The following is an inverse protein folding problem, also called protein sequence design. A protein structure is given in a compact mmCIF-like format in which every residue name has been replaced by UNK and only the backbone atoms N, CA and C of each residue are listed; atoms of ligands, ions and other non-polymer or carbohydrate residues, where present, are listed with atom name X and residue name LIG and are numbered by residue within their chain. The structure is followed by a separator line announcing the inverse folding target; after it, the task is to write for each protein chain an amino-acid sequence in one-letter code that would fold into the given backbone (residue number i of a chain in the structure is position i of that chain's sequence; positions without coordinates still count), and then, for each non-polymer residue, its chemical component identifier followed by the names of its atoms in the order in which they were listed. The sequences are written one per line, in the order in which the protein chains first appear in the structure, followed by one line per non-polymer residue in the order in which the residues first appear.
data_IF_703952062407
#
_entry.id   IF_703952062407
#
_cell.length_a   1.000
_cell.length_b   1.000
_cell.length_c   1.000
_cell.angle_alpha   90.00
_cell.angle_beta   90.00
_cell.angle_gamma   90.00
#
_symmetry.space_group_name_H-M   'P 1'
#
loop_
_entity.id
_entity.type
_entity.pdbx_description
1 polymer ?
2 polymer ?
3 non-polymer ?
4 water ?
#
# COMPACT_ATOMS: atom_id res chain seq x y z
N UNK A 4 -9.60 -8.98 28.57
CA UNK A 4 -9.99 -8.28 27.35
C UNK A 4 -11.49 -8.02 27.31
N UNK A 5 -11.87 -6.81 26.93
CA UNK A 5 -13.28 -6.48 26.78
C UNK A 5 -13.49 -5.24 25.93
N UNK A 6 -14.73 -5.05 25.49
CA UNK A 6 -15.14 -3.84 24.80
C UNK A 6 -14.99 -2.64 25.73
N UNK A 7 -14.44 -1.55 25.23
CA UNK A 7 -14.24 -0.34 26.04
C UNK A 7 -15.54 0.15 26.67
N UNK A 8 -15.46 0.66 27.89
CA UNK A 8 -16.65 1.14 28.59
C UNK A 8 -17.20 2.42 27.98
N UNK A 9 -16.39 3.08 27.15
CA UNK A 9 -16.79 4.33 26.52
C UNK A 9 -17.47 4.14 25.15
N UNK A 10 -17.71 2.89 24.75
CA UNK A 10 -18.31 2.62 23.44
C UNK A 10 -19.81 2.32 23.52
N UNK A 11 -20.56 2.90 22.61
CA UNK A 11 -21.99 2.58 22.42
C UNK A 11 -22.23 1.91 21.06
N UNK A 12 -23.02 0.83 21.06
CA UNK A 12 -23.38 0.07 19.85
C UNK A 12 -24.78 0.32 19.28
N UNK A 13 -24.85 0.58 17.98
CA UNK A 13 -26.14 0.71 17.28
C UNK A 13 -26.36 -0.46 16.31
N UNK A 14 -27.34 -1.31 16.60
CA UNK A 14 -27.65 -2.47 15.75
C UNK A 14 -28.69 -2.20 14.68
N UNK A 15 -28.25 -2.21 13.42
CA UNK A 15 -29.14 -2.07 12.26
C UNK A 15 -29.13 -3.35 11.42
N UNK A 16 -30.08 -4.24 11.68
CA UNK A 16 -30.16 -5.53 11.01
C UNK A 16 -28.87 -6.34 11.13
N UNK A 17 -28.25 -6.60 9.98
CA UNK A 17 -27.05 -7.42 9.90
C UNK A 17 -25.77 -6.72 10.36
N UNK A 18 -25.78 -5.39 10.33
CA UNK A 18 -24.56 -4.62 10.59
C UNK A 18 -24.62 -3.89 11.94
N UNK A 19 -23.44 -3.47 12.41
CA UNK A 19 -23.31 -2.72 13.65
C UNK A 19 -22.60 -1.38 13.46
N UNK A 20 -23.14 -0.32 14.06
CA UNK A 20 -22.47 0.97 14.07
C UNK A 20 -21.96 1.28 15.49
N UNK A 21 -20.69 1.64 15.57
CA UNK A 21 -20.02 1.93 16.84
C UNK A 21 -19.67 3.40 17.03
N UNK A 22 -19.93 3.94 18.22
CA UNK A 22 -19.48 5.28 18.57
C UNK A 22 -18.64 5.27 19.85
N UNK A 23 -17.48 5.90 19.79
CA UNK A 23 -16.62 6.04 20.96
C UNK A 23 -16.85 7.40 21.61
N UNK A 24 -17.37 7.40 22.84
CA UNK A 24 -17.78 8.63 23.51
C UNK A 24 -16.62 9.54 23.90
N UNK A 25 -15.44 8.96 24.09
CA UNK A 25 -14.26 9.73 24.45
C UNK A 25 -13.59 10.33 23.23
N UNK A 26 -13.27 9.49 22.24
CA UNK A 26 -12.57 9.96 21.05
C UNK A 26 -13.49 10.65 20.06
N UNK A 27 -14.78 10.39 20.18
CA UNK A 27 -15.77 11.01 19.31
C UNK A 27 -15.72 10.46 17.90
N UNK A 28 -15.19 9.26 17.74
CA UNK A 28 -15.09 8.67 16.41
C UNK A 28 -16.14 7.60 16.26
N UNK A 29 -16.65 7.45 15.05
CA UNK A 29 -17.63 6.40 14.80
C UNK A 29 -17.27 5.50 13.63
N UNK A 30 -17.80 4.28 13.68
CA UNK A 30 -17.36 3.20 12.81
C UNK A 30 -18.52 2.35 12.33
N UNK A 31 -18.31 1.64 11.23
CA UNK A 31 -19.26 0.64 10.80
C UNK A 31 -18.56 -0.69 10.67
N UNK A 32 -19.30 -1.78 10.86
CA UNK A 32 -18.77 -3.14 10.71
C UNK A 32 -19.59 -3.91 9.70
N UNK A 33 -18.94 -4.78 8.94
CA UNK A 33 -19.66 -5.62 7.98
C UNK A 33 -20.28 -6.83 8.69
N UNK A 34 -20.84 -7.75 7.91
CA UNK A 34 -21.57 -8.90 8.46
C UNK A 34 -20.73 -9.74 9.43
N UNK A 35 -19.54 -10.15 9.00
CA UNK A 35 -18.68 -10.99 9.81
C UNK A 35 -18.11 -10.26 11.01
N UNK A 36 -17.74 -9.00 10.81
CA UNK A 36 -17.23 -8.16 11.88
C UNK A 36 -18.26 -7.91 12.95
N UNK A 37 -19.51 -7.73 12.54
CA UNK A 37 -20.60 -7.50 13.47
C UNK A 37 -20.93 -8.75 14.26
N UNK A 38 -20.81 -9.91 13.61
CA UNK A 38 -21.03 -11.18 14.27
C UNK A 38 -20.01 -11.34 15.39
N UNK A 39 -18.77 -11.01 15.07
CA UNK A 39 -17.69 -11.05 16.04
C UNK A 39 -17.96 -10.06 17.17
N UNK A 40 -18.44 -8.87 16.83
CA UNK A 40 -18.71 -7.84 17.84
C UNK A 40 -19.80 -8.29 18.81
N UNK A 41 -20.83 -8.92 18.27
CA UNK A 41 -21.92 -9.43 19.09
C UNK A 41 -21.40 -10.45 20.09
N UNK A 42 -20.50 -11.31 19.65
CA UNK A 42 -19.92 -12.32 20.51
C UNK A 42 -19.05 -11.68 21.60
N UNK A 43 -18.35 -10.61 21.24
CA UNK A 43 -17.57 -9.83 22.21
C UNK A 43 -18.47 -9.17 23.26
N UNK A 44 -19.65 -8.71 22.84
CA UNK A 44 -20.62 -8.11 23.75
C UNK A 44 -21.12 -9.15 24.75
N UNK A 45 -21.20 -10.40 24.29
CA UNK A 45 -21.63 -11.52 25.13
C UNK A 45 -20.48 -12.02 26.01
N UNK A 46 -19.32 -11.38 25.88
CA UNK A 46 -18.17 -11.70 26.71
C UNK A 46 -17.45 -12.96 26.29
N UNK A 47 -17.68 -13.41 25.06
CA UNK A 47 -17.01 -14.60 24.56
C UNK A 47 -15.52 -14.35 24.34
N UNK A 48 -14.68 -15.30 24.75
CA UNK A 48 -13.26 -15.23 24.45
C UNK A 48 -12.98 -15.65 23.02
N UNK A 49 -11.84 -15.18 22.45
CA UNK A 49 -11.48 -15.43 21.05
C UNK A 49 -11.63 -16.87 20.61
N UNK A 50 -11.24 -17.83 21.44
CA UNK A 50 -11.37 -19.25 21.09
C UNK A 50 -12.82 -19.61 20.82
N UNK A 51 -13.70 -19.09 21.65
CA UNK A 51 -15.13 -19.33 21.49
C UNK A 51 -15.66 -18.60 20.26
N UNK A 52 -15.11 -17.41 20.00
CA UNK A 52 -15.49 -16.65 18.81
C UNK A 52 -15.08 -17.41 17.55
N UNK A 53 -13.88 -17.97 17.55
CA UNK A 53 -13.39 -18.77 16.41
C UNK A 53 -14.29 -19.99 16.17
N UNK A 54 -14.66 -20.67 17.24
CA UNK A 54 -15.60 -21.80 17.14
C UNK A 54 -16.91 -21.38 16.47
N UNK A 55 -17.47 -20.26 16.91
CA UNK A 55 -18.73 -19.76 16.39
C UNK A 55 -18.64 -19.45 14.90
N UNK A 56 -17.58 -18.76 14.51
CA UNK A 56 -17.40 -18.39 13.10
C UNK A 56 -17.25 -19.62 12.22
N UNK A 57 -16.43 -20.58 12.65
CA UNK A 57 -16.22 -21.81 11.89
C UNK A 57 -17.49 -22.64 11.76
N UNK A 58 -18.38 -22.53 12.74
CA UNK A 58 -19.62 -23.28 12.71
C UNK A 58 -20.64 -22.67 11.76
N UNK A 59 -20.48 -21.39 11.44
CA UNK A 59 -21.48 -20.69 10.63
C UNK A 59 -20.99 -20.40 9.22
N UNK A 60 -19.68 -20.43 9.02
CA UNK A 60 -19.08 -20.10 7.73
C UNK A 60 -18.24 -21.22 7.17
N UNK A 61 -18.17 -21.28 5.84
CA UNK A 61 -17.32 -22.25 5.16
C UNK A 61 -15.89 -21.75 5.07
N UNK A 62 -15.08 -22.11 6.06
CA UNK A 62 -13.73 -21.57 6.14
C UNK A 62 -12.86 -22.42 7.09
N UNK A 63 -11.57 -22.50 6.78
CA UNK A 63 -10.62 -23.24 7.63
C UNK A 63 -10.29 -22.46 8.90
N UNK A 64 -10.06 -23.15 10.00
CA UNK A 64 -9.82 -22.49 11.28
C UNK A 64 -8.59 -21.56 11.26
N UNK A 65 -7.46 -21.99 10.66
CA UNK A 65 -6.31 -21.08 10.64
C UNK A 65 -6.59 -19.73 10.02
N UNK A 66 -7.39 -19.69 8.95
CA UNK A 66 -7.75 -18.42 8.33
C UNK A 66 -8.53 -17.58 9.33
N UNK A 67 -9.49 -18.21 10.02
CA UNK A 67 -10.32 -17.48 10.98
C UNK A 67 -9.47 -16.94 12.13
N UNK A 68 -8.59 -17.76 12.66
CA UNK A 68 -7.70 -17.33 13.74
C UNK A 68 -6.83 -16.15 13.31
N UNK A 69 -6.30 -16.22 12.10
CA UNK A 69 -5.44 -15.15 11.60
C UNK A 69 -6.23 -13.86 11.43
N UNK A 70 -7.39 -13.97 10.79
CA UNK A 70 -8.23 -12.79 10.55
C UNK A 70 -8.75 -12.18 11.85
N UNK A 71 -9.13 -13.02 12.79
CA UNK A 71 -9.66 -12.53 14.07
C UNK A 71 -8.57 -11.75 14.79
N UNK A 72 -7.36 -12.30 14.75
CA UNK A 72 -6.21 -11.67 15.37
C UNK A 72 -5.98 -10.27 14.81
N UNK A 73 -6.08 -10.14 13.49
CA UNK A 73 -5.97 -8.83 12.84
C UNK A 73 -7.13 -7.91 13.22
N UNK A 74 -8.34 -8.46 13.26
CA UNK A 74 -9.53 -7.66 13.52
C UNK A 74 -9.55 -7.06 14.93
N UNK A 75 -9.20 -7.87 15.93
CA UNK A 75 -9.19 -7.42 17.32
C UNK A 75 -8.14 -6.34 17.51
N UNK A 76 -7.02 -6.52 16.82
CA UNK A 76 -5.94 -5.56 16.86
C UNK A 76 -6.37 -4.23 16.26
N UNK A 77 -7.13 -4.31 15.18
CA UNK A 77 -7.66 -3.10 14.55
C UNK A 77 -8.62 -2.38 15.50
N UNK A 78 -9.45 -3.15 16.20
CA UNK A 78 -10.39 -2.57 17.16
C UNK A 78 -9.62 -1.87 18.27
N UNK A 79 -8.58 -2.53 18.77
CA UNK A 79 -7.79 -1.99 19.86
C UNK A 79 -7.08 -0.71 19.44
N UNK A 80 -6.62 -0.66 18.20
CA UNK A 80 -5.94 0.54 17.69
C UNK A 80 -6.87 1.75 17.70
N UNK A 81 -8.18 1.50 17.66
CA UNK A 81 -9.15 2.59 17.70
C UNK A 81 -9.73 2.72 19.11
N UNK A 82 -9.10 2.05 20.07
CA UNK A 82 -9.52 2.08 21.48
C UNK A 82 -10.96 1.55 21.70
N UNK A 83 -11.46 0.78 20.74
CA UNK A 83 -12.78 0.15 20.84
C UNK A 83 -12.71 -1.06 21.76
N UNK A 84 -11.51 -1.60 21.88
CA UNK A 84 -11.24 -2.74 22.74
C UNK A 84 -10.23 -2.34 23.79
N UNK A 85 -10.29 -2.98 24.95
CA UNK A 85 -9.30 -2.74 26.00
C UNK A 85 -8.87 -4.05 26.64
N UNK A 86 -7.61 -4.08 27.11
CA UNK A 86 -7.08 -5.26 27.77
C UNK A 86 -6.73 -6.35 26.80
N UNK A 87 -6.60 -5.97 25.53
CA UNK A 87 -6.19 -6.90 24.47
C UNK A 87 -4.69 -6.92 24.30
N UNK B 4 -1.96 8.92 1.49
CA UNK B 4 -0.77 8.50 2.24
C UNK B 4 -1.10 7.48 3.32
N UNK B 5 -0.28 6.45 3.43
CA UNK B 5 -0.45 5.46 4.49
C UNK B 5 0.82 4.67 4.76
N UNK B 6 0.81 3.98 5.90
CA UNK B 6 1.86 3.04 6.24
C UNK B 6 1.87 1.91 5.21
N UNK B 7 3.06 1.54 4.74
CA UNK B 7 3.19 0.49 3.72
C UNK B 7 2.56 -0.83 4.16
N UNK B 8 1.94 -1.52 3.21
CA UNK B 8 1.28 -2.80 3.52
C UNK B 8 2.32 -3.88 3.79
N UNK B 9 3.56 -3.64 3.42
CA UNK B 9 4.64 -4.60 3.60
C UNK B 9 5.36 -4.46 4.95
N UNK B 10 4.89 -3.55 5.79
CA UNK B 10 5.55 -3.28 7.08
C UNK B 10 4.88 -3.97 8.26
N UNK B 11 5.68 -4.55 9.15
CA UNK B 11 5.18 -5.06 10.43
C UNK B 11 5.74 -4.19 11.57
N UNK B 12 4.88 -3.84 12.51
CA UNK B 12 5.21 -3.03 13.68
C UNK B 12 5.39 -3.82 14.98
N UNK B 13 6.50 -3.61 15.67
CA UNK B 13 6.73 -4.20 17.00
C UNK B 13 6.78 -3.13 18.09
N UNK B 14 5.82 -3.14 19.02
CA UNK B 14 5.82 -2.16 20.12
C UNK B 14 6.54 -2.60 21.40
N UNK B 15 7.64 -1.94 21.71
CA UNK B 15 8.38 -2.20 22.94
C UNK B 15 8.25 -1.02 23.90
N UNK B 16 7.23 -1.07 24.75
CA UNK B 16 6.94 0.01 25.71
C UNK B 16 6.80 1.37 24.99
N UNK B 17 7.73 2.28 25.27
CA UNK B 17 7.69 3.63 24.72
C UNK B 17 8.11 3.66 23.25
N UNK B 18 8.84 2.64 22.81
CA UNK B 18 9.47 2.67 21.50
C UNK B 18 8.78 1.71 20.51
N UNK B 19 9.03 1.96 19.23
CA UNK B 19 8.51 1.15 18.14
C UNK B 19 9.62 0.58 17.27
N UNK B 20 9.54 -0.71 16.98
CA UNK B 20 10.45 -1.36 16.03
C UNK B 20 9.70 -1.72 14.76
N UNK B 21 10.24 -1.31 13.62
CA UNK B 21 9.65 -1.54 12.31
C UNK B 21 10.47 -2.53 11.47
N UNK B 22 9.80 -3.47 10.82
CA UNK B 22 10.47 -4.36 9.88
C UNK B 22 9.76 -4.33 8.53
N UNK B 23 10.53 -4.10 7.47
CA UNK B 23 9.98 -4.10 6.12
C UNK B 23 10.19 -5.48 5.47
N UNK B 24 9.09 -6.13 5.13
CA UNK B 24 9.12 -7.51 4.63
C UNK B 24 9.72 -7.65 3.23
N UNK B 25 9.66 -6.60 2.43
CA UNK B 25 10.22 -6.64 1.08
C UNK B 25 11.72 -6.32 1.09
N UNK B 26 12.10 -5.18 1.69
CA UNK B 26 13.50 -4.77 1.70
C UNK B 26 14.31 -5.52 2.74
N UNK B 27 13.63 -6.09 3.72
CA UNK B 27 14.25 -6.85 4.79
C UNK B 27 15.01 -5.97 5.76
N UNK B 28 14.68 -4.68 5.81
CA UNK B 28 15.41 -3.78 6.69
C UNK B 28 14.56 -3.47 7.90
N UNK B 29 15.20 -3.28 9.05
CA UNK B 29 14.47 -2.92 10.25
C UNK B 29 15.01 -1.67 10.93
N UNK B 30 14.12 -1.04 11.69
CA UNK B 30 14.32 0.30 12.22
C UNK B 30 13.80 0.42 13.64
N UNK B 31 14.30 1.41 14.36
CA UNK B 31 13.72 1.76 15.65
C UNK B 31 13.35 3.23 15.63
N UNK B 32 12.34 3.60 16.41
CA UNK B 32 11.90 4.99 16.46
C UNK B 32 11.99 5.48 17.91
N UNK B 33 12.35 6.75 18.08
CA UNK B 33 12.41 7.33 19.41
C UNK B 33 11.02 7.69 19.90
N UNK B 34 10.94 8.35 21.06
CA UNK B 34 9.67 8.64 21.71
C UNK B 34 8.70 9.43 20.84
N UNK B 35 9.14 10.56 20.29
CA UNK B 35 8.26 11.38 19.46
C UNK B 35 7.94 10.70 18.13
N UNK B 36 8.94 10.05 17.53
CA UNK B 36 8.73 9.32 16.30
C UNK B 36 7.75 8.16 16.46
N UNK B 37 7.86 7.46 17.59
CA UNK B 37 6.96 6.36 17.88
C UNK B 37 5.53 6.88 18.08
N UNK B 38 5.42 8.01 18.76
CA UNK B 38 4.13 8.63 19.00
C UNK B 38 3.49 8.99 17.66
N UNK B 39 4.29 9.54 16.76
CA UNK B 39 3.83 9.87 15.42
C UNK B 39 3.42 8.58 14.69
N UNK B 40 4.19 7.51 14.85
CA UNK B 40 3.86 6.25 14.20
C UNK B 40 2.54 5.66 14.72
N UNK B 41 2.34 5.73 16.02
CA UNK B 41 1.10 5.25 16.64
C UNK B 41 -0.10 5.97 16.05
N UNK B 42 0.04 7.27 15.85
CA UNK B 42 -1.03 8.08 15.26
C UNK B 42 -1.28 7.71 13.80
N UNK B 43 -0.22 7.40 13.08
CA UNK B 43 -0.36 6.93 11.70
C UNK B 43 -1.10 5.59 11.64
N UNK B 44 -0.84 4.72 12.62
CA UNK B 44 -1.55 3.45 12.69
C UNK B 44 -3.04 3.67 12.93
N UNK B 45 -3.34 4.72 13.69
CA UNK B 45 -4.72 5.06 14.01
C UNK B 45 -5.38 5.82 12.85
N UNK B 46 -4.63 6.01 11.77
CA UNK B 46 -5.15 6.65 10.57
C UNK B 46 -5.25 8.17 10.60
N UNK B 47 -4.50 8.80 11.51
CA UNK B 47 -4.51 10.26 11.60
C UNK B 47 -3.85 10.90 10.37
N UNK B 48 -4.47 11.98 9.92
CA UNK B 48 -3.94 12.80 8.84
C UNK B 48 -2.80 13.61 9.44
N UNK B 49 -1.81 14.00 8.61
CA UNK B 49 -0.66 14.78 9.10
C UNK B 49 -1.06 16.01 9.92
N UNK B 50 -2.09 16.72 9.49
CA UNK B 50 -2.61 17.89 10.21
C UNK B 50 -3.09 17.51 11.60
N UNK B 51 -3.75 16.36 11.69
CA UNK B 51 -4.23 15.86 12.96
C UNK B 51 -3.06 15.40 13.85
N UNK B 52 -2.03 14.85 13.22
CA UNK B 52 -0.83 14.45 13.95
C UNK B 52 -0.16 15.67 14.58
N UNK B 53 -0.10 16.77 13.82
CA UNK B 53 0.47 18.01 14.33
C UNK B 53 -0.31 18.49 15.54
N UNK B 54 -1.64 18.47 15.46
CA UNK B 54 -2.47 18.83 16.60
C UNK B 54 -2.12 18.01 17.83
N UNK B 55 -2.02 16.70 17.64
CA UNK B 55 -1.74 15.77 18.72
C UNK B 55 -0.40 16.06 19.39
N UNK B 56 0.62 16.27 18.58
CA UNK B 56 1.95 16.53 19.09
C UNK B 56 1.96 17.83 19.89
N UNK B 57 1.31 18.86 19.38
CA UNK B 57 1.25 20.14 20.07
C UNK B 57 0.50 20.05 21.40
N UNK B 58 -0.45 19.13 21.50
CA UNK B 58 -1.23 19.00 22.72
C UNK B 58 -0.43 18.28 23.81
N UNK B 59 0.59 17.54 23.40
CA UNK B 59 1.33 16.71 24.35
C UNK B 59 2.72 17.23 24.66
N UNK B 60 3.24 18.11 23.81
CA UNK B 60 4.59 18.64 23.99
C UNK B 60 4.62 20.16 24.06
N UNK B 61 5.60 20.70 24.76
CA UNK B 61 5.77 22.15 24.82
C UNK B 61 6.55 22.59 23.60
N UNK B 62 5.83 22.97 22.55
CA UNK B 62 6.47 23.29 21.28
C UNK B 62 5.52 24.12 20.39
N UNK B 63 6.10 25.01 19.60
CA UNK B 63 5.35 25.81 18.64
C UNK B 63 4.94 24.96 17.43
N UNK B 64 3.82 25.28 16.82
CA UNK B 64 3.32 24.49 15.70
C UNK B 64 4.25 24.45 14.47
N UNK B 65 4.82 25.60 14.05
CA UNK B 65 5.69 25.55 12.85
C UNK B 65 6.85 24.57 12.99
N UNK B 66 7.41 24.46 14.20
CA UNK B 66 8.47 23.51 14.47
C UNK B 66 7.95 22.08 14.24
N UNK B 67 6.77 21.77 14.76
CA UNK B 67 6.21 20.43 14.61
C UNK B 67 5.89 20.12 13.16
N UNK B 68 5.28 21.07 12.45
CA UNK B 68 4.97 20.89 11.03
C UNK B 68 6.23 20.64 10.22
N UNK B 69 7.29 21.39 10.53
CA UNK B 69 8.56 21.24 9.82
C UNK B 69 9.22 19.90 10.11
N UNK B 70 9.26 19.52 11.39
CA UNK B 70 9.87 18.26 11.80
C UNK B 70 9.09 17.06 11.27
N UNK B 71 7.75 17.15 11.29
CA UNK B 71 6.91 16.07 10.79
C UNK B 71 7.15 15.86 9.30
N UNK B 72 7.25 16.95 8.55
CA UNK B 72 7.49 16.89 7.12
C UNK B 72 8.79 16.15 6.85
N UNK B 73 9.81 16.47 7.64
CA UNK B 73 11.10 15.81 7.54
C UNK B 73 10.97 14.33 7.90
N UNK B 74 10.21 14.06 8.95
CA UNK B 74 10.07 12.69 9.44
C UNK B 74 9.31 11.82 8.42
N UNK B 75 8.23 12.36 7.88
CA UNK B 75 7.44 11.60 6.90
C UNK B 75 8.26 11.33 5.64
N UNK B 76 9.10 12.29 5.24
CA UNK B 76 9.97 12.07 4.08
C UNK B 76 10.99 10.97 4.36
N UNK B 77 11.54 10.96 5.57
CA UNK B 77 12.51 9.94 5.93
C UNK B 77 11.87 8.55 5.91
N UNK B 78 10.65 8.44 6.43
CA UNK B 78 9.92 7.17 6.42
C UNK B 78 9.65 6.72 4.98
N UNK B 79 9.21 7.66 4.14
CA UNK B 79 8.89 7.35 2.75
C UNK B 79 10.12 6.91 1.96
N UNK B 80 11.27 7.52 2.24
CA UNK B 80 12.52 7.11 1.59
C UNK B 80 12.94 5.68 1.95
N UNK B 81 12.46 5.14 3.07
CA UNK B 81 12.77 3.77 3.49
C UNK B 81 11.61 2.79 3.18
N UNK B 82 10.69 3.23 2.34
CA UNK B 82 9.52 2.46 1.92
C UNK B 82 8.57 2.14 3.07
N UNK B 83 8.71 2.85 4.17
CA UNK B 83 7.87 2.64 5.33
C UNK B 83 6.51 3.30 5.15
N UNK B 84 6.50 4.31 4.29
CA UNK B 84 5.29 5.04 3.95
C UNK B 84 5.05 4.91 2.45
N UNK B 85 3.79 4.98 2.04
CA UNK B 85 3.49 5.01 0.62
C UNK B 85 2.40 6.04 0.35
N UNK B 86 2.41 6.62 -0.84
CA UNK B 86 1.43 7.62 -1.21
C UNK B 86 1.70 8.97 -0.60
N UNK B 87 2.92 9.19 -0.12
CA UNK B 87 3.31 10.49 0.40
C UNK B 87 3.83 11.29 -0.77
N UNK B 88 3.23 12.45 -1.02
CA UNK B 88 3.56 13.21 -2.22
C UNK B 88 3.78 14.69 -1.96
N UNK B 89 4.13 15.03 -0.73
CA UNK B 89 4.51 16.40 -0.37
C UNK B 89 3.40 17.39 -0.70
N UNK C 4 -4.93 2.87 -7.84
CA UNK C 4 -4.93 1.41 -7.75
C UNK C 4 -3.62 0.82 -8.25
N UNK C 5 -3.10 -0.15 -7.51
CA UNK C 5 -1.88 -0.84 -7.89
C UNK C 5 -1.76 -2.20 -7.20
N UNK C 6 -0.85 -3.02 -7.69
CA UNK C 6 -0.55 -4.29 -7.03
C UNK C 6 0.00 -4.01 -5.64
N UNK C 7 -0.49 -4.73 -4.63
CA UNK C 7 -0.06 -4.54 -3.26
C UNK C 7 1.44 -4.71 -3.10
N UNK C 8 2.04 -3.87 -2.25
CA UNK C 8 3.49 -3.89 -2.03
C UNK C 8 3.91 -5.14 -1.28
N UNK C 9 2.96 -5.81 -0.64
CA UNK C 9 3.24 -6.99 0.15
C UNK C 9 3.17 -8.26 -0.69
N UNK C 10 2.93 -8.10 -1.98
CA UNK C 10 2.74 -9.25 -2.88
C UNK C 10 4.01 -9.56 -3.66
N UNK C 11 4.31 -10.86 -3.77
CA UNK C 11 5.41 -11.29 -4.62
C UNK C 11 4.84 -11.98 -5.86
N UNK C 12 5.25 -11.50 -7.04
CA UNK C 12 4.82 -12.14 -8.27
C UNK C 12 5.96 -13.03 -8.67
N UNK C 13 5.73 -14.33 -8.66
CA UNK C 13 6.78 -15.27 -8.98
C UNK C 13 6.50 -15.84 -10.34
N UNK C 14 7.34 -15.49 -11.29
CA UNK C 14 7.18 -16.00 -12.64
C UNK C 14 7.96 -17.29 -12.73
N UNK C 15 7.22 -18.39 -12.75
CA UNK C 15 7.80 -19.72 -12.76
C UNK C 15 7.56 -20.33 -14.13
N UNK C 16 8.55 -20.15 -15.01
CA UNK C 16 8.46 -20.60 -16.38
C UNK C 16 7.23 -19.99 -17.08
N UNK C 17 6.29 -20.83 -17.45
CA UNK C 17 5.08 -20.41 -18.17
C UNK C 17 4.02 -19.76 -17.27
N UNK C 18 4.09 -19.99 -15.97
CA UNK C 18 3.00 -19.62 -15.05
C UNK C 18 3.29 -18.43 -14.12
N UNK C 19 2.23 -17.89 -13.53
CA UNK C 19 2.35 -16.80 -12.55
C UNK C 19 1.80 -17.24 -11.21
N UNK C 20 2.65 -17.19 -10.19
CA UNK C 20 2.27 -17.54 -8.84
C UNK C 20 2.34 -16.32 -7.92
N UNK C 21 1.28 -16.06 -7.16
CA UNK C 21 1.24 -14.90 -6.29
C UNK C 21 1.41 -15.33 -4.84
N UNK C 22 2.29 -14.65 -4.12
CA UNK C 22 2.46 -14.95 -2.70
C UNK C 22 2.30 -13.70 -1.86
N UNK C 23 1.44 -13.77 -0.86
CA UNK C 23 1.22 -12.65 0.03
C UNK C 23 2.06 -12.80 1.29
N UNK C 24 3.01 -11.88 1.48
CA UNK C 24 3.97 -11.98 2.57
C UNK C 24 3.36 -11.75 3.95
N UNK C 25 2.25 -11.00 4.01
CA UNK C 25 1.62 -10.71 5.29
C UNK C 25 0.70 -11.84 5.72
N UNK C 26 -0.23 -12.22 4.83
CA UNK C 26 -1.18 -13.28 5.14
C UNK C 26 -0.59 -14.68 4.99
N UNK C 27 0.52 -14.81 4.28
CA UNK C 27 1.17 -16.11 4.16
C UNK C 27 0.42 -17.09 3.28
N UNK C 28 -0.39 -16.56 2.37
CA UNK C 28 -1.19 -17.35 1.44
C UNK C 28 -0.65 -17.25 0.01
N UNK C 29 -0.93 -18.23 -0.84
CA UNK C 29 -0.48 -18.14 -2.23
C UNK C 29 -1.63 -18.37 -3.21
N UNK C 30 -1.46 -17.87 -4.44
CA UNK C 30 -2.54 -17.84 -5.41
C UNK C 30 -2.07 -18.22 -6.81
N UNK C 31 -3.02 -18.65 -7.63
CA UNK C 31 -2.77 -18.95 -9.04
C UNK C 31 -3.71 -18.15 -9.92
N UNK C 32 -3.33 -17.97 -11.18
CA UNK C 32 -4.16 -17.27 -12.15
C UNK C 32 -4.37 -18.08 -13.44
N UNK C 33 -5.55 -18.01 -14.03
CA UNK C 33 -5.78 -18.68 -15.31
C UNK C 33 -5.25 -17.80 -16.46
N UNK C 34 -5.53 -18.21 -17.69
CA UNK C 34 -4.96 -17.55 -18.86
C UNK C 34 -5.28 -16.06 -18.93
N UNK C 35 -6.56 -15.71 -18.88
CA UNK C 35 -6.93 -14.30 -18.97
C UNK C 35 -6.54 -13.56 -17.69
N UNK C 36 -6.64 -14.22 -16.54
CA UNK C 36 -6.23 -13.63 -15.29
C UNK C 36 -4.74 -13.30 -15.31
N UNK C 37 -3.95 -14.19 -15.88
CA UNK C 37 -2.52 -13.96 -16.00
C UNK C 37 -2.23 -12.76 -16.89
N UNK C 38 -2.98 -12.64 -17.97
CA UNK C 38 -2.84 -11.52 -18.89
C UNK C 38 -3.15 -10.19 -18.18
N UNK C 39 -4.25 -10.17 -17.43
CA UNK C 39 -4.66 -8.99 -16.69
C UNK C 39 -3.61 -8.61 -15.65
N UNK C 40 -3.07 -9.62 -14.98
CA UNK C 40 -2.05 -9.37 -13.97
C UNK C 40 -0.80 -8.76 -14.61
N UNK C 41 -0.43 -9.25 -15.78
CA UNK C 41 0.70 -8.71 -16.55
C UNK C 41 0.51 -7.24 -16.87
N UNK C 42 -0.72 -6.89 -17.25
CA UNK C 42 -1.06 -5.51 -17.58
C UNK C 42 -1.06 -4.61 -16.34
N UNK C 43 -1.51 -5.15 -15.22
CA UNK C 43 -1.48 -4.42 -13.96
C UNK C 43 -0.04 -4.11 -13.57
N UNK C 44 0.86 -5.05 -13.83
CA UNK C 44 2.29 -4.84 -13.58
C UNK C 44 2.84 -3.73 -14.45
N UNK C 45 2.28 -3.58 -15.64
CA UNK C 45 2.70 -2.52 -16.56
C UNK C 45 2.07 -1.18 -16.23
N UNK C 46 1.29 -1.14 -15.15
CA UNK C 46 0.72 0.11 -14.68
C UNK C 46 -0.50 0.55 -15.47
N UNK C 47 -1.10 -0.38 -16.19
CA UNK C 47 -2.31 -0.09 -16.96
C UNK C 47 -3.52 0.18 -16.06
N UNK C 48 -4.31 1.17 -16.44
CA UNK C 48 -5.61 1.42 -15.79
C UNK C 48 -6.66 0.42 -16.32
N UNK C 49 -7.70 0.13 -15.52
CA UNK C 49 -8.72 -0.85 -15.87
C UNK C 49 -9.31 -0.68 -17.27
N UNK C 50 -9.56 0.56 -17.67
CA UNK C 50 -10.11 0.86 -18.99
C UNK C 50 -9.17 0.40 -20.12
N UNK C 51 -7.87 0.61 -19.93
CA UNK C 51 -6.89 0.18 -20.91
C UNK C 51 -6.80 -1.35 -20.94
N UNK C 52 -6.97 -1.97 -19.77
CA UNK C 52 -6.99 -3.42 -19.69
C UNK C 52 -8.15 -3.98 -20.49
N UNK C 53 -9.32 -3.36 -20.38
CA UNK C 53 -10.49 -3.81 -21.12
C UNK C 53 -10.22 -3.74 -22.64
N UNK C 54 -9.66 -2.64 -23.10
CA UNK C 54 -9.29 -2.51 -24.51
C UNK C 54 -8.37 -3.64 -24.95
N UNK C 55 -7.35 -3.92 -24.17
CA UNK C 55 -6.38 -4.96 -24.50
C UNK C 55 -7.06 -6.33 -24.64
N UNK C 56 -7.89 -6.68 -23.66
CA UNK C 56 -8.56 -7.96 -23.66
C UNK C 56 -9.52 -8.07 -24.86
N UNK C 57 -10.27 -7.00 -25.11
CA UNK C 57 -11.18 -6.98 -26.25
C UNK C 57 -10.43 -7.02 -27.59
N UNK C 58 -9.19 -6.52 -27.60
CA UNK C 58 -8.38 -6.52 -28.80
C UNK C 58 -7.76 -7.89 -29.07
N UNK C 59 -7.66 -8.72 -28.04
CA UNK C 59 -6.97 -10.00 -28.16
C UNK C 59 -7.93 -11.17 -28.20
N UNK C 60 -9.16 -10.95 -27.74
CA UNK C 60 -10.15 -12.01 -27.71
C UNK C 60 -11.41 -11.60 -28.45
N UNK C 61 -12.11 -12.58 -29.02
CA UNK C 61 -13.39 -12.33 -29.68
C UNK C 61 -14.50 -12.33 -28.65
N UNK C 62 -14.81 -11.16 -28.12
CA UNK C 62 -15.72 -11.02 -26.99
C UNK C 62 -16.28 -9.60 -26.94
N UNK C 63 -17.55 -9.47 -26.52
CA UNK C 63 -18.18 -8.16 -26.44
C UNK C 63 -17.64 -7.40 -25.22
N UNK C 64 -17.51 -6.08 -25.36
CA UNK C 64 -16.90 -5.27 -24.30
C UNK C 64 -17.62 -5.31 -22.94
N UNK C 65 -18.96 -5.22 -22.93
CA UNK C 65 -19.63 -5.27 -21.61
C UNK C 65 -19.30 -6.51 -20.79
N UNK C 66 -19.14 -7.65 -21.45
CA UNK C 66 -18.77 -8.88 -20.76
C UNK C 66 -17.41 -8.74 -20.08
N UNK C 67 -16.46 -8.14 -20.82
CA UNK C 67 -15.10 -7.95 -20.34
C UNK C 67 -15.04 -6.98 -19.15
N UNK C 68 -15.75 -5.86 -19.26
CA UNK C 68 -15.81 -4.87 -18.19
C UNK C 68 -16.38 -5.52 -16.94
N UNK C 69 -17.43 -6.30 -17.16
CA UNK C 69 -18.13 -6.99 -16.09
C UNK C 69 -17.26 -8.07 -15.45
N UNK C 70 -16.60 -8.87 -16.28
CA UNK C 70 -15.72 -9.93 -15.80
C UNK C 70 -14.51 -9.34 -15.09
N UNK C 71 -13.99 -8.23 -15.62
CA UNK C 71 -12.84 -7.58 -15.03
C UNK C 71 -13.15 -7.05 -13.63
N UNK C 72 -14.31 -6.42 -13.48
CA UNK C 72 -14.72 -5.90 -12.17
C UNK C 72 -14.79 -6.99 -11.12
N UNK C 73 -15.33 -8.14 -11.49
CA UNK C 73 -15.41 -9.27 -10.58
C UNK C 73 -14.01 -9.75 -10.22
N UNK C 74 -13.12 -9.80 -11.21
CA UNK C 74 -11.76 -10.28 -11.01
C UNK C 74 -10.96 -9.37 -10.08
N UNK C 75 -11.06 -8.07 -10.32
CA UNK C 75 -10.36 -7.07 -9.52
C UNK C 75 -10.86 -7.04 -8.07
N UNK C 76 -12.16 -7.24 -7.89
CA UNK C 76 -12.74 -7.28 -6.55
C UNK C 76 -12.21 -8.48 -5.79
N UNK C 77 -12.09 -9.62 -6.49
CA UNK C 77 -11.55 -10.83 -5.89
C UNK C 77 -10.11 -10.62 -5.46
N UNK C 78 -9.33 -9.93 -6.29
CA UNK C 78 -7.94 -9.62 -5.95
C UNK C 78 -7.90 -8.71 -4.73
N UNK C 79 -8.75 -7.68 -4.74
CA UNK C 79 -8.80 -6.71 -3.66
C UNK C 79 -9.25 -7.34 -2.35
N UNK C 80 -10.16 -8.31 -2.44
CA UNK C 80 -10.64 -9.01 -1.26
C UNK C 80 -9.54 -9.81 -0.57
N UNK C 81 -8.52 -10.20 -1.33
CA UNK C 81 -7.39 -10.95 -0.77
C UNK C 81 -6.16 -10.09 -0.54
N UNK C 82 -6.35 -8.78 -0.57
CA UNK C 82 -5.29 -7.80 -0.34
C UNK C 82 -4.17 -7.90 -1.36
N UNK C 83 -4.45 -8.49 -2.51
CA UNK C 83 -3.46 -8.57 -3.59
C UNK C 83 -3.40 -7.24 -4.34
N UNK C 84 -4.50 -6.51 -4.27
CA UNK C 84 -4.62 -5.19 -4.88
C UNK C 84 -4.92 -4.18 -3.79
N UNK C 85 -4.51 -2.94 -4.00
CA UNK C 85 -4.84 -1.86 -3.07
C UNK C 85 -5.24 -0.62 -3.84
N UNK C 86 -6.14 0.17 -3.26
CA UNK C 86 -6.63 1.37 -3.92
C UNK C 86 -7.67 1.09 -4.99
N UNK C 87 -8.28 -0.08 -4.94
CA UNK C 87 -9.34 -0.43 -5.87
C UNK C 87 -10.73 -0.05 -5.38
N UNK C 88 -11.45 0.70 -6.21
CA UNK C 88 -12.76 1.22 -5.83
C UNK C 88 -13.77 1.03 -6.96
N UNK D 4 18.92 -2.01 -22.89
CA UNK D 4 18.07 -0.92 -22.43
C UNK D 4 18.51 0.43 -22.98
N UNK D 5 17.54 1.23 -23.45
CA UNK D 5 17.82 2.57 -23.91
C UNK D 5 16.57 3.43 -23.96
N UNK D 6 16.77 4.74 -24.06
CA UNK D 6 15.67 5.67 -24.25
C UNK D 6 14.96 5.36 -25.56
N UNK D 7 13.63 5.33 -25.53
CA UNK D 7 12.83 5.02 -26.71
C UNK D 7 13.12 5.99 -27.85
N UNK D 8 13.11 5.47 -29.08
CA UNK D 8 13.38 6.27 -30.26
C UNK D 8 12.21 7.21 -30.58
N UNK D 9 11.06 6.95 -29.98
CA UNK D 9 9.87 7.76 -30.24
C UNK D 9 9.78 8.96 -29.28
N UNK D 10 10.78 9.10 -28.42
CA UNK D 10 10.78 10.13 -27.38
C UNK D 10 11.64 11.33 -27.80
N UNK D 11 11.14 12.53 -27.53
CA UNK D 11 11.93 13.73 -27.72
C UNK D 11 12.31 14.29 -26.35
N UNK D 12 13.60 14.47 -26.12
CA UNK D 12 14.01 15.05 -24.85
C UNK D 12 14.22 16.51 -25.16
N UNK D 13 13.35 17.34 -24.61
CA UNK D 13 13.40 18.76 -24.92
C UNK D 13 13.95 19.48 -23.73
N UNK D 14 15.17 19.98 -23.89
CA UNK D 14 15.84 20.69 -22.84
C UNK D 14 15.45 22.13 -23.00
N UNK D 15 14.61 22.60 -22.07
CA UNK D 15 14.13 23.96 -22.11
C UNK D 15 14.76 24.71 -20.96
N UNK D 16 15.91 25.32 -21.23
CA UNK D 16 16.67 26.04 -20.21
C UNK D 16 16.97 25.14 -19.01
N UNK D 17 16.35 25.46 -17.87
CA UNK D 17 16.58 24.75 -16.62
C UNK D 17 15.91 23.38 -16.53
N UNK D 18 14.84 23.17 -17.29
CA UNK D 18 14.05 21.94 -17.16
C UNK D 18 14.15 21.01 -18.37
N UNK D 19 13.75 19.76 -18.18
CA UNK D 19 13.70 18.80 -19.28
C UNK D 19 12.28 18.30 -19.47
N UNK D 20 11.76 18.44 -20.68
CA UNK D 20 10.43 17.99 -21.04
C UNK D 20 10.47 16.83 -22.02
N UNK D 21 9.73 15.77 -21.72
CA UNK D 21 9.75 14.60 -22.58
C UNK D 21 8.47 14.57 -23.38
N UNK D 22 8.59 14.37 -24.69
CA UNK D 22 7.43 14.28 -25.57
C UNK D 22 7.47 12.96 -26.32
N UNK D 23 6.36 12.23 -26.24
CA UNK D 23 6.30 10.94 -26.92
C UNK D 23 5.58 11.08 -28.24
N UNK D 24 6.31 10.84 -29.33
CA UNK D 24 5.78 11.06 -30.67
C UNK D 24 4.69 10.06 -31.04
N UNK D 25 4.71 8.88 -30.42
CA UNK D 25 3.71 7.86 -30.73
C UNK D 25 2.41 8.03 -29.93
N UNK D 26 2.54 8.12 -28.61
CA UNK D 26 1.38 8.24 -27.74
C UNK D 26 0.80 9.66 -27.66
N UNK D 27 1.58 10.66 -28.06
CA UNK D 27 1.10 12.03 -28.05
C UNK D 27 0.98 12.62 -26.65
N UNK D 28 1.74 12.05 -25.72
CA UNK D 28 1.76 12.50 -24.33
C UNK D 28 3.07 13.21 -23.96
N UNK D 29 3.05 14.07 -22.93
CA UNK D 29 4.31 14.68 -22.49
C UNK D 29 4.53 14.55 -20.98
N UNK D 30 5.78 14.65 -20.55
CA UNK D 30 6.17 14.35 -19.16
C UNK D 30 7.17 15.33 -18.58
N UNK D 31 7.21 15.36 -17.25
CA UNK D 31 8.17 16.13 -16.48
C UNK D 31 8.93 15.21 -15.53
N UNK D 32 10.10 15.67 -15.09
CA UNK D 32 10.95 14.92 -14.15
C UNK D 32 11.32 15.77 -12.93
N UNK D 33 11.43 15.15 -11.75
CA UNK D 33 11.91 15.90 -10.59
C UNK D 33 13.45 15.93 -10.61
N UNK D 34 14.06 16.42 -9.53
CA UNK D 34 15.51 16.60 -9.48
C UNK D 34 16.30 15.31 -9.72
N UNK D 35 16.02 14.27 -8.94
CA UNK D 35 16.75 13.02 -9.08
C UNK D 35 16.37 12.33 -10.40
N UNK D 36 15.10 12.42 -10.78
CA UNK D 36 14.63 11.86 -12.03
C UNK D 36 15.32 12.48 -13.24
N UNK D 37 15.53 13.80 -13.18
CA UNK D 37 16.19 14.52 -14.26
C UNK D 37 17.64 14.11 -14.36
N UNK D 38 18.28 13.96 -13.21
CA UNK D 38 19.68 13.56 -13.15
C UNK D 38 19.87 12.19 -13.79
N UNK D 39 18.99 11.27 -13.46
CA UNK D 39 19.02 9.92 -14.01
C UNK D 39 18.80 9.91 -15.51
N UNK D 40 17.85 10.72 -15.98
CA UNK D 40 17.54 10.79 -17.40
C UNK D 40 18.73 11.35 -18.17
N UNK D 41 19.39 12.36 -17.61
CA UNK D 41 20.58 12.95 -18.22
C UNK D 41 21.66 11.91 -18.41
N UNK D 42 21.81 11.05 -17.40
CA UNK D 42 22.80 9.98 -17.44
C UNK D 42 22.42 8.89 -18.45
N UNK D 43 21.13 8.60 -18.56
CA UNK D 43 20.65 7.64 -19.56
C UNK D 43 20.95 8.13 -20.98
N UNK D 44 20.83 9.44 -21.17
CA UNK D 44 21.17 10.06 -22.46
C UNK D 44 22.64 9.90 -22.77
N UNK D 45 23.46 9.89 -21.74
CA UNK D 45 24.92 9.76 -21.89
C UNK D 45 25.33 8.31 -22.11
N UNK D 46 24.35 7.40 -22.13
CA UNK D 46 24.58 5.99 -22.35
C UNK D 46 25.11 5.25 -21.13
N UNK D 47 24.97 5.88 -19.96
CA UNK D 47 25.45 5.28 -18.72
C UNK D 47 24.65 4.04 -18.31
N UNK D 48 25.35 3.03 -17.81
CA UNK D 48 24.71 1.80 -17.35
C UNK D 48 24.03 2.05 -16.00
N UNK D 49 22.95 1.31 -15.69
CA UNK D 49 22.21 1.47 -14.43
C UNK D 49 23.14 1.47 -13.23
N UNK D 50 24.13 0.58 -13.24
CA UNK D 50 25.10 0.48 -12.16
C UNK D 50 25.88 1.78 -12.00
N UNK D 51 26.24 2.42 -13.12
CA UNK D 51 26.97 3.68 -13.09
C UNK D 51 26.08 4.82 -12.58
N UNK D 52 24.80 4.76 -12.93
CA UNK D 52 23.84 5.75 -12.45
C UNK D 52 23.72 5.67 -10.93
N UNK D 53 23.69 4.45 -10.40
CA UNK D 53 23.61 4.27 -8.95
C UNK D 53 24.84 4.87 -8.26
N UNK D 54 26.03 4.59 -8.79
CA UNK D 54 27.27 5.15 -8.26
C UNK D 54 27.20 6.67 -8.25
N UNK D 55 26.75 7.24 -9.37
CA UNK D 55 26.66 8.69 -9.51
C UNK D 55 25.71 9.30 -8.47
N UNK D 56 24.53 8.72 -8.33
CA UNK D 56 23.53 9.23 -7.38
C UNK D 56 24.02 9.12 -5.94
N UNK D 57 24.62 7.99 -5.60
CA UNK D 57 25.17 7.79 -4.26
C UNK D 57 26.31 8.77 -3.97
N UNK D 58 26.99 9.21 -5.02
CA UNK D 58 28.10 10.16 -4.90
C UNK D 58 27.62 11.59 -4.71
N UNK D 59 26.38 11.86 -5.10
CA UNK D 59 25.87 13.23 -5.10
C UNK D 59 24.88 13.48 -3.96
N UNK D 60 24.35 12.40 -3.40
CA UNK D 60 23.37 12.53 -2.33
C UNK D 60 23.85 11.73 -1.12
N UNK D 61 23.46 12.18 0.08
CA UNK D 61 23.78 11.43 1.28
C UNK D 61 22.71 10.36 1.49
N UNK D 62 22.94 9.18 0.93
CA UNK D 62 21.95 8.11 0.91
C UNK D 62 22.64 6.78 0.68
N UNK D 63 22.11 5.72 1.32
CA UNK D 63 22.68 4.38 1.16
C UNK D 63 22.33 3.78 -0.19
N UNK D 64 23.23 2.94 -0.71
CA UNK D 64 23.07 2.35 -2.03
C UNK D 64 21.81 1.50 -2.25
N UNK D 65 21.43 0.64 -1.28
CA UNK D 65 20.22 -0.16 -1.52
C UNK D 65 18.97 0.68 -1.79
N UNK D 66 18.84 1.82 -1.14
CA UNK D 66 17.72 2.72 -1.41
C UNK D 66 17.77 3.22 -2.86
N UNK D 67 18.97 3.59 -3.29
CA UNK D 67 19.16 4.11 -4.64
C UNK D 67 18.89 3.05 -5.72
N UNK D 68 19.41 1.83 -5.52
CA UNK D 68 19.17 0.74 -6.47
C UNK D 68 17.69 0.42 -6.57
N UNK D 69 17.04 0.40 -5.41
CA UNK D 69 15.62 0.09 -5.35
C UNK D 69 14.82 1.20 -6.03
N UNK D 70 15.18 2.46 -5.74
CA UNK D 70 14.49 3.58 -6.35
C UNK D 70 14.73 3.66 -7.86
N UNK D 71 15.94 3.34 -8.30
CA UNK D 71 16.23 3.38 -9.74
C UNK D 71 15.38 2.37 -10.51
N UNK D 72 15.31 1.15 -10.00
CA UNK D 72 14.50 0.12 -10.64
C UNK D 72 13.02 0.50 -10.70
N UNK D 73 12.50 1.12 -9.64
CA UNK D 73 11.12 1.58 -9.67
C UNK D 73 10.93 2.64 -10.74
N UNK D 74 11.88 3.57 -10.81
CA UNK D 74 11.82 4.67 -11.76
C UNK D 74 11.95 4.19 -13.20
N UNK D 75 12.89 3.27 -13.45
CA UNK D 75 13.09 2.75 -14.80
C UNK D 75 11.85 1.97 -15.23
N UNK D 76 11.20 1.30 -14.27
CA UNK D 76 9.97 0.57 -14.54
C UNK D 76 8.86 1.55 -14.95
N UNK D 77 8.79 2.68 -14.24
CA UNK D 77 7.79 3.69 -14.52
C UNK D 77 7.98 4.26 -15.91
N UNK D 78 9.24 4.50 -16.28
CA UNK D 78 9.54 5.00 -17.61
C UNK D 78 9.13 4.00 -18.69
N UNK D 79 9.48 2.74 -18.49
CA UNK D 79 9.19 1.70 -19.47
C UNK D 79 7.70 1.48 -19.65
N UNK D 80 6.96 1.61 -18.56
CA UNK D 80 5.52 1.49 -18.56
C UNK D 80 4.85 2.56 -19.44
N UNK D 81 5.54 3.70 -19.62
CA UNK D 81 5.03 4.78 -20.45
C UNK D 81 5.72 4.82 -21.80
N UNK D 82 6.42 3.73 -22.12
CA UNK D 82 7.16 3.59 -23.37
C UNK D 82 8.23 4.64 -23.57
N UNK D 83 8.68 5.26 -22.49
CA UNK D 83 9.76 6.23 -22.60
C UNK D 83 11.10 5.52 -22.73
N UNK D 84 11.13 4.30 -22.20
CA UNK D 84 12.30 3.43 -22.24
C UNK D 84 11.97 2.13 -22.94
N UNK D 85 12.99 1.52 -23.54
CA UNK D 85 12.81 0.22 -24.19
C UNK D 85 13.95 -0.73 -23.85
N UNK D 86 13.64 -2.03 -23.83
CA UNK D 86 14.64 -3.04 -23.51
C UNK D 86 14.88 -3.13 -22.02
N UNK E 1 -24.79 -22.59 8.62
CA UNK E 1 -23.60 -23.39 8.88
C UNK E 1 -22.69 -23.41 7.65
N UNK E 2 -23.17 -22.80 6.57
CA UNK E 2 -22.42 -22.83 5.32
C UNK E 2 -22.51 -21.49 4.57
N UNK E 3 -22.31 -20.40 5.31
CA UNK E 3 -22.26 -19.06 4.73
C UNK E 3 -20.89 -18.78 4.11
N UNK E 4 -20.88 -17.98 3.06
CA UNK E 4 -19.63 -17.63 2.38
C UNK E 4 -18.81 -16.67 3.23
N UNK E 5 -17.55 -17.03 3.48
CA UNK E 5 -16.69 -16.28 4.37
C UNK E 5 -15.92 -15.15 3.68
N UNK E 6 -15.86 -14.00 4.34
CA UNK E 6 -14.93 -12.91 4.00
C UNK E 6 -14.40 -12.31 5.30
N UNK E 7 -13.14 -11.88 5.29
CA UNK E 7 -12.49 -11.37 6.48
C UNK E 7 -13.25 -10.20 7.08
N UNK E 8 -13.34 -10.16 8.41
CA UNK E 8 -14.04 -9.08 9.12
C UNK E 8 -13.38 -7.73 8.87
N UNK E 9 -14.17 -6.68 8.65
CA UNK E 9 -13.61 -5.38 8.35
C UNK E 9 -14.16 -4.27 9.26
N UNK E 10 -13.26 -3.44 9.78
CA UNK E 10 -13.64 -2.25 10.53
C UNK E 10 -13.47 -1.01 9.67
N UNK E 11 -14.54 -0.27 9.43
CA UNK E 11 -14.47 0.95 8.62
C UNK E 11 -14.76 2.21 9.44
N UNK E 12 -13.83 3.16 9.45
CA UNK E 12 -14.03 4.41 10.17
C UNK E 12 -14.67 5.42 9.23
N UNK E 13 -15.85 5.91 9.60
CA UNK E 13 -16.63 6.77 8.72
C UNK E 13 -16.57 8.26 9.07
N UNK E 14 -16.10 8.58 10.26
CA UNK E 14 -15.99 9.98 10.65
C UNK E 14 -15.85 10.24 12.13
N UNK E 15 -16.06 11.49 12.52
CA UNK E 15 -15.81 11.92 13.89
C UNK E 15 -16.60 13.16 14.26
N UNK E 16 -16.71 13.43 15.56
CA UNK E 16 -17.41 14.62 16.04
C UNK E 16 -16.67 15.91 15.68
N UNK F 2 2.66 18.52 28.79
CA UNK F 2 3.82 19.41 28.88
C UNK F 2 5.14 18.65 28.83
N UNK F 3 5.27 17.69 27.91
CA UNK F 3 6.52 16.97 27.71
C UNK F 3 7.55 17.79 26.93
N UNK F 4 8.82 17.55 27.21
CA UNK F 4 9.91 18.23 26.52
C UNK F 4 10.04 17.69 25.10
N UNK F 5 10.03 18.60 24.13
CA UNK F 5 10.03 18.22 22.71
C UNK F 5 11.41 18.02 22.14
N UNK F 6 11.59 16.96 21.35
CA UNK F 6 12.75 16.78 20.52
C UNK F 6 12.28 16.22 19.18
N UNK F 7 12.95 16.60 18.10
CA UNK F 7 12.55 16.18 16.77
C UNK F 7 12.55 14.65 16.64
N UNK F 8 11.52 14.10 15.97
CA UNK F 8 11.38 12.66 15.75
C UNK F 8 12.53 12.10 14.92
N UNK F 9 13.04 10.91 15.27
CA UNK F 9 14.15 10.33 14.54
C UNK F 9 13.89 8.89 14.09
N UNK F 10 14.25 8.60 12.84
CA UNK F 10 14.23 7.24 12.32
C UNK F 10 15.63 6.65 12.27
N UNK F 11 15.87 5.56 13.01
CA UNK F 11 17.18 4.92 13.03
C UNK F 11 17.18 3.52 12.40
N UNK F 12 18.06 3.31 11.42
CA UNK F 12 18.17 2.01 10.76
C UNK F 12 19.18 1.13 11.51
N UNK F 13 18.73 -0.01 12.00
CA UNK F 13 19.58 -0.85 12.84
C UNK F 13 20.17 -2.07 12.16
N UNK F 14 19.66 -2.42 10.99
CA UNK F 14 20.18 -3.58 10.28
C UNK F 14 19.18 -4.17 9.31
N UNK F 15 19.45 -5.40 8.88
CA UNK F 15 18.64 -6.00 7.85
C UNK F 15 18.87 -7.48 7.65
N UNK F 16 17.91 -8.10 6.97
CA UNK F 16 17.97 -9.50 6.58
C UNK F 16 19.06 -9.68 5.51
N UNK F 17 19.35 -10.93 5.15
CA UNK F 17 20.41 -11.20 4.17
C UNK F 17 19.87 -11.16 2.75
N UNK F 18 19.77 -9.96 2.19
CA UNK F 18 19.30 -9.87 0.81
C UNK F 18 20.37 -9.25 -0.09
N UNK G 3 -6.86 -17.03 -28.13
CA UNK G 3 -7.92 -16.36 -28.88
C UNK G 3 -9.30 -16.60 -28.26
N UNK G 4 -9.52 -17.82 -27.77
CA UNK G 4 -10.77 -18.18 -27.13
C UNK G 4 -10.89 -17.60 -25.71
N UNK G 5 -11.98 -16.86 -25.46
CA UNK G 5 -12.16 -16.14 -24.20
C UNK G 5 -12.84 -16.95 -23.11
N UNK G 6 -12.32 -16.83 -21.90
CA UNK G 6 -13.00 -17.30 -20.70
C UNK G 6 -12.73 -16.30 -19.57
N UNK G 7 -13.69 -16.12 -18.68
CA UNK G 7 -13.58 -15.11 -17.61
C UNK G 7 -12.35 -15.33 -16.73
N UNK G 8 -11.66 -14.23 -16.37
CA UNK G 8 -10.47 -14.30 -15.52
C UNK G 8 -10.77 -14.84 -14.13
N UNK G 9 -9.93 -15.76 -13.65
CA UNK G 9 -10.16 -16.40 -12.37
C UNK G 9 -8.93 -16.36 -11.47
N UNK G 10 -9.17 -16.04 -10.20
CA UNK G 10 -8.15 -16.09 -9.18
C UNK G 10 -8.30 -17.39 -8.42
N UNK G 11 -7.23 -18.17 -8.35
CA UNK G 11 -7.28 -19.44 -7.65
C UNK G 11 -6.58 -19.31 -6.31
N UNK G 12 -7.33 -19.47 -5.23
CA UNK G 12 -6.79 -19.36 -3.89
C UNK G 12 -6.40 -20.73 -3.36
N UNK G 13 -5.13 -20.93 -3.04
CA UNK G 13 -4.66 -22.25 -2.67
C UNK G 13 -4.57 -22.38 -1.16
N UNK G 14 -4.68 -21.27 -0.46
CA UNK G 14 -4.60 -21.30 0.99
C UNK G 14 -3.24 -20.85 1.46
N UNK G 15 -2.91 -21.16 2.71
CA UNK G 15 -1.67 -20.68 3.28
C UNK G 15 -0.46 -21.49 2.87
N UNK G 16 0.69 -20.87 2.96
CA UNK G 16 1.95 -21.51 2.63
C UNK G 16 2.24 -22.59 3.66
N UNK G 17 3.12 -23.51 3.31
CA UNK G 17 3.48 -24.61 4.19
C UNK G 17 4.71 -24.20 4.99
N UNK G 18 4.58 -24.25 6.31
CA UNK G 18 5.63 -23.91 7.26
C UNK G 18 6.07 -25.14 8.05
N UNK H 4 19.65 17.01 -0.57
CA UNK H 4 18.73 16.13 0.15
C UNK H 4 18.01 15.18 -0.82
N UNK H 5 18.07 13.89 -0.52
CA UNK H 5 17.55 12.89 -1.44
C UNK H 5 16.07 12.65 -1.28
N UNK H 6 15.39 12.55 -2.42
CA UNK H 6 14.04 12.02 -2.46
C UNK H 6 13.92 11.19 -3.73
N UNK H 7 13.13 10.13 -3.68
CA UNK H 7 13.04 9.17 -4.77
C UNK H 7 12.65 9.84 -6.10
N UNK H 8 13.29 9.42 -7.21
CA UNK H 8 12.99 9.97 -8.53
C UNK H 8 11.56 9.69 -8.96
N UNK H 9 10.91 10.70 -9.52
CA UNK H 9 9.51 10.60 -9.90
C UNK H 9 9.27 11.08 -11.33
N UNK H 10 8.41 10.36 -12.03
CA UNK H 10 7.97 10.75 -13.36
C UNK H 10 6.65 11.49 -13.25
N UNK H 11 6.58 12.69 -13.81
CA UNK H 11 5.35 13.49 -13.71
C UNK H 11 4.63 13.47 -15.05
N UNK H 12 3.39 12.96 -15.03
CA UNK H 12 2.58 12.83 -16.24
C UNK H 12 1.65 14.03 -16.46
N UNK H 13 1.79 14.69 -17.62
CA UNK H 13 1.01 15.90 -17.87
C UNK H 13 -0.17 15.65 -18.79
N UNK H 14 -0.21 14.48 -19.42
CA UNK H 14 -1.31 14.18 -20.32
C UNK H 14 -0.92 14.36 -21.77
N UNK H 15 -1.92 14.47 -22.65
CA UNK H 15 -1.65 14.52 -24.07
C UNK H 15 -1.26 15.90 -24.56
N UNK H 16 -0.57 15.93 -25.70
CA UNK H 16 -0.20 17.20 -26.30
C UNK H 16 -1.46 17.88 -26.83
N UNK H 17 -1.41 19.19 -26.94
CA UNK H 17 -2.55 19.99 -27.38
C UNK H 17 -2.47 20.44 -28.83
N UNK H 18 -3.48 20.11 -29.63
CA UNK H 18 -3.55 20.61 -31.00
C UNK H 18 -4.80 21.47 -31.17
N UNK H 19 -4.85 22.24 -32.26
CA UNK H 19 -5.96 23.15 -32.52
C UNK H 19 -7.20 22.42 -33.00
N UNK H 20 -8.15 22.20 -32.08
CA UNK H 20 -9.38 21.43 -32.30
C UNK H 20 -9.13 20.10 -33.02
X LIG I 1 -25.24 -5.81 20.62
X LIG J 1 -12.82 0.85 30.12
X LIG K 1 1.01 -0.90 -0.38
X LIG L 1 11.77 4.09 -2.61
X LIG M 1 0.90 -0.33 16.76
X LIG N 1 -6.53 20.06 13.25
X LIG O 1 0.32 25.10 9.18
X LIG P 1 4.20 -10.67 -14.91
X LIG Q 1 -9.32 3.12 -23.83
X LIG R 1 -17.37 1.35 -19.64
X LIG S 1 19.32 15.75 -20.92
#
# INVERSE_FOLDING_TARGET
SNAMKISDAVVSAHIDDEVVLLHLQTGTYFGLDAVGSRIWSLLEEGKRPEEIVDAICAEYSVDRPTVERDLRDFLRALANKELLEGYADEA
SNAMKISDAVVSAHIDDEVVLLHLQTGTYFGLDAVGSRIWSLLEEGKRPEEIVDAICAEYSVDRPTVERDLRDFLRALANKELLEGYADEA
SNAMKISDAVVSAHIDDEVVLLHLQTGTYFGLDAVGSRIWSLLEEGKRPEEIVDAICAEYSVDRPTVERDLRDFLRALANKELLEGYADEA
SNAMKISDAVVSAHIDDEVVLLHLQTGTYFGLDAVGSRIWSLLEEGKRPEEIVDAICAEYSVDRPTVERDLRDFLRALANKELLEGYADEA
MTKTYTAPTLVEYGGLERLT
MTKTYTAPTLVEYGGLERLT
MTKTYTAPTLVEYGGLERLT
MTKTYTAPTLVEYGGLERLT
ZN ZN
ZN ZN
ZN ZN
ZN ZN
ZN ZN
ZN ZN
ZN ZN
ZN ZN
ZN ZN
ZN ZN
ZN ZN
#
